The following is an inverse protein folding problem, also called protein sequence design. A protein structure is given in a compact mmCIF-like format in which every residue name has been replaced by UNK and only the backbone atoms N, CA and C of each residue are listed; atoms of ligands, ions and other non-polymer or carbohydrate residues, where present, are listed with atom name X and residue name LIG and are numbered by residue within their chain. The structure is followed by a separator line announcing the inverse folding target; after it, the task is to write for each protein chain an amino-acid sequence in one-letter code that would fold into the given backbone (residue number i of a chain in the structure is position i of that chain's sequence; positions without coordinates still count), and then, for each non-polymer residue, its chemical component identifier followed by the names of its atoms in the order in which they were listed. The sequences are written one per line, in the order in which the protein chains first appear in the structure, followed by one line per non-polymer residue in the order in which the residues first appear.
data_IF_642116175580
#
_entry.id   IF_642116175580
#
_cell.length_a   1.000
_cell.length_b   1.000
_cell.length_c   1.000
_cell.angle_alpha   90.00
_cell.angle_beta   90.00
_cell.angle_gamma   90.00
#
_symmetry.space_group_name_H-M   'P 1'
#
loop_
_entity.id
_entity.type
_entity.pdbx_description
1 polymer ?
#
# COMPACT_ATOMS: atom_id res chain seq x y z
N UNK A 1 -13.30 2.61 -4.56
CA UNK A 1 -12.14 2.50 -5.14
C UNK A 1 -11.70 3.56 -5.77
N UNK A 2 -10.63 4.52 -5.45
CA UNK A 2 -10.29 5.22 -6.15
C UNK A 2 -8.83 4.76 -7.50
N UNK A 3 -8.77 5.28 -8.74
CA UNK A 3 -8.25 4.92 -9.38
C UNK A 3 -6.62 5.02 -9.27
N UNK A 4 -6.32 5.46 -8.23
CA UNK A 4 -4.96 5.90 -7.50
C UNK A 4 -4.66 4.79 -6.51
N UNK A 5 -5.52 4.59 -5.55
CA UNK A 5 -5.33 2.99 -4.72
C UNK A 5 -5.17 1.66 -5.45
N UNK A 6 -5.77 1.53 -6.67
CA UNK A 6 -5.54 0.65 -7.55
C UNK A 6 -4.07 0.53 -8.51
N UNK A 7 -3.89 1.39 -8.89
CA UNK A 7 -2.00 1.59 -9.27
C UNK A 7 -1.44 1.88 -8.29
N UNK A 8 -1.70 2.09 -7.31
CA UNK A 8 -0.86 2.10 -6.19
C UNK A 8 -1.13 0.50 -5.72
N UNK A 9 -1.82 -0.11 -5.90
CA UNK A 9 -1.75 -1.85 -5.65
C UNK A 9 -1.27 -2.23 -6.25
N UNK A 10 -1.38 -1.78 -7.70
CA UNK A 10 -0.35 -2.87 -8.86
C UNK A 10 0.85 -2.86 -8.51
N UNK A 11 1.40 -1.57 -8.44
CA UNK A 11 2.77 -1.19 -8.23
C UNK A 11 3.11 -1.81 -6.69
N UNK A 12 2.60 -2.02 -6.07
CA UNK A 12 3.37 -2.59 -4.55
C UNK A 12 3.32 -4.52 -4.63
N UNK A 13 2.33 -4.82 -5.57
CA UNK A 13 1.77 -6.55 -6.15
C UNK A 13 2.65 -6.89 -6.85
N UNK A 14 4.06 -7.13 -6.09
CA UNK A 14 5.79 -7.59 -6.85
C UNK A 14 5.37 -9.17 -7.73
N UNK A 15 4.49 -9.95 -7.16
CA UNK A 15 4.29 -11.24 -7.54
C UNK A 15 3.02 -11.13 -8.58
N UNK A 16 2.04 -10.08 -8.84
CA UNK A 16 0.95 -10.34 -9.47
C UNK A 16 -0.26 -10.93 -9.56
N UNK A 17 -0.38 -11.62 -7.85
CA UNK A 17 -1.01 -12.36 -7.37
C UNK A 17 -2.49 -11.86 -6.65
N UNK A 18 -2.47 -10.42 -6.74
CA UNK A 18 -3.93 -9.90 -6.26
C UNK A 18 -4.16 -9.69 -4.88
N UNK A 19 -2.99 -10.10 -4.08
CA UNK A 19 -2.46 -9.73 -2.71
C UNK A 19 -1.58 -9.29 -2.42
N UNK A 20 -0.99 -8.28 -1.30
CA UNK A 20 -0.34 -7.65 -0.74
C UNK A 20 0.25 -8.72 0.45
N UNK A 21 1.35 -8.86 -0.06
CA UNK A 21 2.35 -9.67 1.72
C UNK A 21 2.79 -8.54 2.27
N UNK A 22 2.89 -8.92 3.74
CA UNK A 22 3.86 -8.09 4.31
C UNK A 22 5.51 -7.67 3.58
N UNK A 23 6.34 -8.61 3.09
CA UNK A 23 7.31 -8.23 2.61
C UNK A 23 7.30 -7.46 1.55
N UNK A 24 6.08 -8.00 0.56
CA UNK A 24 5.73 -7.40 -0.71
C UNK A 24 5.43 -5.51 -0.49
N UNK A 25 5.00 -5.45 0.65
CA UNK A 25 4.40 -3.80 0.69
C UNK A 25 5.83 -3.22 1.10
N UNK A 26 6.86 -3.80 1.81
CA UNK A 26 8.37 -3.60 2.85
C UNK A 26 9.08 -3.08 1.58
N UNK A 27 9.58 -4.54 0.57
CA UNK A 27 10.30 -4.52 -0.59
C UNK A 27 10.08 -3.10 -1.58
N UNK A 28 9.07 -3.32 -2.19
CA UNK A 28 7.93 -2.25 -2.77
C UNK A 28 7.88 -0.95 -2.16
N UNK A 29 7.76 -0.48 -1.30
CA UNK A 29 8.14 0.82 -0.72
C UNK A 29 9.07 1.18 -0.45
N UNK A 30 10.47 0.25 -0.30
CA UNK A 30 11.92 0.29 -0.09
C UNK A 30 12.56 0.51 -1.78
N UNK A 31 11.84 -0.12 -2.43
CA UNK A 31 12.46 0.12 -3.70
C UNK A 31 11.44 1.38 -4.84
N UNK A 32 10.25 1.01 -4.68
CA UNK A 32 9.78 1.96 -5.68
C UNK A 32 9.08 3.21 -4.96
N UNK A 33 9.16 3.50 -3.27
CA UNK A 33 8.81 4.49 -3.06
C UNK A 33 9.16 5.57 -3.08
N UNK A 34 10.71 5.81 -3.22
CA UNK A 34 10.82 7.26 -4.19
C UNK A 34 10.46 7.59 -5.82
N UNK A 35 9.81 6.54 -6.60
CA UNK A 35 9.66 6.97 -7.71
C UNK A 35 7.71 6.96 -7.40
N UNK A 36 7.27 7.17 -6.80
CA UNK A 36 5.91 6.84 -6.70
C UNK A 36 5.55 8.02 -5.73
N UNK A 37 6.57 8.41 -4.67
CA UNK A 37 6.26 9.87 -3.78
C UNK A 37 7.05 10.49 -5.43
N UNK A 38 7.74 10.38 -6.16
CA UNK A 38 8.11 11.89 -7.26
C UNK A 38 6.54 11.46 -7.92
N UNK A 39 6.10 10.64 -8.81
CA UNK A 39 4.82 10.56 -9.27
C UNK A 39 3.86 11.55 -8.81
N UNK A 40 3.86 11.41 -7.67
CA UNK A 40 2.93 11.57 -6.92
C UNK A 40 1.07 10.90 -6.54
N UNK A 41 1.82 9.74 -6.87
CA UNK A 41 1.14 7.96 -6.47
C UNK A 41 0.77 8.14 -4.92
N UNK A 42 2.01 7.96 -4.44
CA UNK A 42 2.54 7.93 -3.27
C UNK A 42 2.48 9.36 -2.82
N UNK A 43 1.43 9.23 -1.34
CA UNK A 43 1.76 10.58 -0.48
C UNK A 43 3.22 10.52 0.32
N UNK A 44 4.21 11.50 0.87
CA UNK A 44 5.26 11.46 1.49
C UNK A 44 5.36 10.12 2.65
N UNK A 45 4.60 9.61 2.96
CA UNK A 45 4.57 9.16 4.47
C UNK A 45 4.61 7.05 3.91
N UNK A 46 4.35 6.86 2.65
CA UNK A 46 4.98 5.24 2.36
C UNK A 46 6.45 5.97 1.58
N UNK A 47 6.95 6.88 2.49
CA UNK A 47 8.47 6.76 2.18
C UNK A 47 8.86 6.57 3.82
N UNK A 48 8.30 6.35 4.59
CA UNK A 48 8.62 5.54 6.02
C UNK A 48 9.60 4.51 6.39
N UNK A 49 10.16 4.59 7.31
CA UNK A 49 11.07 3.17 7.78
C UNK A 49 9.88 2.01 7.90
N UNK A 50 10.50 1.08 8.00
CA UNK A 50 9.71 -0.69 7.93
C UNK A 50 8.91 -0.34 8.70
N UNK A 51 8.64 0.70 10.09
CA UNK A 51 7.45 0.85 11.00
C UNK A 51 6.33 0.90 10.65
N UNK A 52 6.72 2.28 10.14
CA UNK A 52 5.57 2.99 9.28
C UNK A 52 4.64 2.36 8.35
N UNK A 53 5.64 1.40 7.33
CA UNK A 53 5.15 -0.05 6.68
C UNK A 53 4.40 -0.63 6.90
N UNK A 54 4.59 -1.44 8.89
CA UNK A 54 4.32 -2.11 9.56
C UNK A 54 2.96 -1.83 10.26
N UNK A 55 2.69 -0.96 10.25
CA UNK A 55 1.60 0.10 10.60
C UNK A 55 0.67 0.46 9.65
N UNK A 56 0.91 0.12 8.98
CA UNK A 56 0.10 0.54 7.49
C UNK A 56 -0.34 -0.61 7.25
N UNK A 57 0.07 -1.55 7.22
CA UNK A 57 -0.41 -2.82 7.03
C UNK A 57 -1.17 -3.70 8.22
N UNK A 58 -0.55 -3.60 9.51
CA UNK A 58 -1.51 -3.59 10.35
C UNK A 58 -2.99 -2.89 10.55
N UNK A 59 -3.50 -1.95 9.83
CA UNK A 59 -4.37 -1.10 9.85
C UNK A 59 -4.88 -1.60 9.24
N UNK A 60 -4.61 -2.21 7.73
CA UNK A 60 -5.36 -2.78 6.44
C UNK A 60 -6.00 -3.88 6.65
N UNK A 61 -4.88 -4.74 7.28
CA UNK A 61 -5.12 -6.33 7.76
C UNK A 61 -6.58 -5.95 8.38
N UNK A 62 -7.39 -6.49 8.04
CA UNK A 62 -8.78 -6.11 9.03
C UNK A 62 -9.10 -7.50 9.59
N UNK A 63 -8.62 -8.70 9.12
CA UNK A 63 -9.25 -9.93 8.88
C UNK A 63 -7.91 -10.91 9.53
N UNK A 64 -6.98 -10.40 9.86
CA UNK A 64 -5.77 -10.99 10.50
C UNK A 64 -4.83 -12.06 9.73
N UNK A 65 -5.41 -12.09 8.48
CA UNK A 65 -4.96 -12.82 7.28
C UNK A 65 -3.19 -12.92 6.76
N UNK A 66 -3.00 -11.66 7.12
CA UNK A 66 -1.24 -11.44 7.16
C UNK A 66 -1.19 -11.30 5.63
N UNK A 67 -2.40 -10.99 4.65
CA UNK A 67 -2.02 -10.35 3.61
C UNK A 67 -3.21 -9.34 3.13
N UNK A 68 -3.25 -8.53 2.45
CA UNK A 68 -3.78 -7.42 1.95
C UNK A 68 -4.57 -7.57 0.69
N UNK A 69 -6.06 -7.57 0.77
CA UNK A 69 -6.84 -7.94 -0.43
C UNK A 69 -7.15 -6.33 -1.41
N UNK A 70 -7.50 -6.16 -2.33
CA UNK A 70 -7.05 -4.37 -2.83
C UNK A 70 -8.14 -4.07 -2.25
N UNK A 71 -9.69 -4.44 -1.89
CA UNK A 71 -10.56 -4.10 -1.13
C UNK A 71 -10.38 -3.77 0.01
N UNK A 72 -9.24 -4.55 1.31
CA UNK A 72 -8.59 -3.70 2.11
C UNK A 72 -7.86 -2.43 2.45
N UNK A 73 -6.82 -2.64 1.04
CA UNK A 73 -6.09 -1.67 1.21
C UNK A 73 -6.25 -0.28 0.55
N UNK A 74 -7.80 -0.27 -0.16
CA UNK A 74 -8.32 0.70 -1.08
C UNK A 74 -9.14 1.47 0.25
N UNK A 75 -9.91 0.72 0.95
CA UNK A 75 -10.81 1.31 2.32
C UNK A 75 -9.62 1.58 2.89
N UNK A 76 -8.36 1.35 3.60
CA UNK A 76 -7.76 2.31 4.55
C UNK A 76 -7.34 3.70 3.61
N UNK A 77 -6.55 3.31 2.58
CA UNK A 77 -6.22 4.31 1.69
C UNK A 77 -6.65 5.27 1.35
N UNK A 78 -8.48 5.12 0.56
CA UNK A 78 -9.40 5.64 -0.03
C UNK A 78 -9.84 6.84 1.52
N UNK A 79 -9.91 5.99 2.70
CA UNK A 79 -10.43 6.42 4.00
C UNK A 79 -9.16 7.75 4.36
N UNK A 80 -8.06 7.46 4.47
CA UNK A 80 -6.58 8.05 4.69
C UNK A 80 -5.96 9.22 4.24
N UNK A 81 -6.62 9.13 2.76
CA UNK A 81 -5.86 10.16 2.19
C UNK A 81 -7.30 10.87 1.38
N UNK A 82 -8.16 10.55 1.67
CA UNK A 82 -9.87 11.21 1.13
C UNK A 82 -9.66 11.09 -0.15
N UNK A 83 -9.18 9.50 -0.87
CA UNK A 83 -9.46 9.34 -2.62
C UNK A 83 -10.94 8.72 -2.61
N UNK A 84 -11.84 10.03 -2.62
CA UNK A 84 -13.27 9.38 -3.03
C UNK A 84 -13.51 9.61 -4.39
#
# INVERSE_FOLDING_TARGET
MSEKARKLFEALDLDHNGTLTREEVIIALRTKGPSLAASGDLPFWGLGDVDDSSALFDAADQNGDSVLTLEEFSAVVDRRFGWS
#
